data_IF_571856156662
#
_entry.id   IF_571856156662
#
_cell.length_a   1.000
_cell.length_b   1.000
_cell.length_c   1.000
_cell.angle_alpha   90.00
_cell.angle_beta   90.00
_cell.angle_gamma   90.00
#
_symmetry.space_group_name_H-M   'P 1'
#
loop_
_entity.id
_entity.type
_entity.pdbx_description
1 polymer ?
#
# COMPACT_ATOMS: atom_id res chain seq x y z
N UNK A 1 12.31 -10.17 -4.42
CA UNK A 1 12.69 -8.94 -3.67
C UNK A 1 11.96 -7.94 -3.30
N UNK A 2 10.65 -7.81 -4.50
CA UNK A 2 9.53 -6.58 -4.15
C UNK A 2 8.52 -7.52 -3.23
N UNK A 3 8.35 -8.96 -3.09
CA UNK A 3 7.15 -9.48 -1.87
C UNK A 3 7.84 -8.61 -0.76
N UNK A 4 8.89 -8.92 -0.17
CA UNK A 4 9.22 -8.27 0.89
C UNK A 4 9.03 -6.60 0.84
N UNK A 5 9.16 -6.40 -0.22
CA UNK A 5 9.32 -4.75 0.12
C UNK A 5 7.47 -4.35 0.26
N UNK A 6 6.64 -5.17 -0.51
CA UNK A 6 5.06 -4.85 -0.44
C UNK A 6 5.17 -5.15 1.30
N UNK A 7 5.51 -6.01 1.59
CA UNK A 7 5.11 -7.03 2.80
C UNK A 7 5.58 -5.92 4.16
N UNK A 8 6.66 -5.38 4.18
CA UNK A 8 7.14 -4.26 4.93
C UNK A 8 6.14 -3.29 4.89
N UNK A 9 6.30 -2.40 3.73
CA UNK A 9 5.09 -0.89 3.42
C UNK A 9 3.76 -1.44 4.54
N UNK A 10 2.88 -2.96 3.91
CA UNK A 10 1.68 -2.60 4.22
C UNK A 10 1.67 -3.22 5.83
N UNK A 11 2.55 -3.37 6.34
CA UNK A 11 3.32 -3.69 8.08
C UNK A 11 3.24 -2.08 8.58
N UNK A 12 3.93 -1.43 8.14
CA UNK A 12 3.88 0.02 8.56
C UNK A 12 2.81 0.80 8.31
N UNK A 13 2.01 0.52 7.04
CA UNK A 13 0.71 0.87 7.04
C UNK A 13 -0.35 0.53 8.69
N UNK A 14 -0.49 -0.55 8.76
CA UNK A 14 -1.27 -1.53 9.65
C UNK A 14 -0.94 -0.86 10.81
N UNK A 15 0.57 -0.65 11.28
CA UNK A 15 1.04 0.35 12.32
C UNK A 15 0.29 1.74 12.22
N UNK A 16 0.59 2.33 11.25
CA UNK A 16 -0.21 3.78 11.84
C UNK A 16 -1.67 3.94 11.82
N UNK A 17 -2.12 2.59 11.09
CA UNK A 17 -3.67 2.52 11.24
C UNK A 17 -4.16 2.64 12.58
N UNK A 18 -3.87 1.61 13.39
CA UNK A 18 -4.19 0.79 14.72
C UNK A 18 -4.34 2.08 15.67
N UNK A 19 -3.31 2.90 15.53
CA UNK A 19 -3.41 3.97 16.76
C UNK A 19 -4.64 5.25 16.38
N UNK A 20 -4.62 5.64 15.08
CA UNK A 20 -5.77 6.59 14.55
C UNK A 20 -4.44 7.59 14.32
N UNK A 21 -4.91 8.60 13.12
CA UNK A 21 -3.96 9.54 12.63
C UNK A 21 -4.78 10.80 13.18
N UNK A 22 -4.50 11.15 14.39
CA UNK A 22 -5.02 12.45 15.14
C UNK A 22 -3.81 13.77 14.51
N UNK A 23 -2.88 13.70 13.56
CA UNK A 23 -1.47 14.67 13.39
C UNK A 23 -1.80 14.13 11.47
N UNK A 24 -1.50 15.65 11.25
CA UNK A 24 -1.30 15.83 9.89
C UNK A 24 -0.10 15.30 9.13
N UNK A 25 1.07 14.59 10.11
CA UNK A 25 2.31 14.10 9.90
C UNK A 25 1.79 12.90 9.99
N UNK A 26 1.21 11.90 10.87
CA UNK A 26 0.74 10.71 10.48
C UNK A 26 -0.03 9.95 9.36
N UNK A 27 -1.09 11.32 9.26
CA UNK A 27 -1.69 11.08 8.19
C UNK A 27 -0.98 11.45 6.75
N UNK A 28 -0.37 11.72 6.47
CA UNK A 28 0.53 12.10 4.96
C UNK A 28 1.42 10.81 5.30
N UNK A 29 2.01 10.53 6.56
CA UNK A 29 3.27 9.34 5.96
C UNK A 29 1.88 7.95 5.88
N UNK A 30 0.81 7.85 6.39
CA UNK A 30 0.09 6.81 6.20
C UNK A 30 -0.42 6.88 4.92
N UNK A 31 -0.75 8.14 4.01
CA UNK A 31 -0.67 7.94 2.26
C UNK A 31 0.17 8.20 1.50
N UNK A 32 1.39 9.15 1.88
CA UNK A 32 2.30 8.22 1.29
C UNK A 32 3.09 6.51 1.46
N UNK A 33 2.87 6.27 2.27
CA UNK A 33 3.09 4.70 2.44
C UNK A 33 2.07 3.81 1.38
N UNK A 34 0.71 4.05 1.50
CA UNK A 34 0.06 3.42 0.84
C UNK A 34 -0.05 3.83 -0.77
N UNK A 35 0.24 5.31 -1.27
CA UNK A 35 0.41 5.05 -2.32
C UNK A 35 1.81 4.55 -2.88
N UNK A 36 3.10 4.47 -2.21
CA UNK A 36 4.27 3.82 -2.58
C UNK A 36 3.95 2.15 -2.92
N UNK A 37 2.79 1.47 -2.19
CA UNK A 37 2.59 -0.13 -2.06
C UNK A 37 1.78 -0.41 -2.89
N UNK A 38 0.80 0.83 -3.48
CA UNK A 38 0.08 0.81 -4.76
C UNK A 38 0.53 0.54 -6.00
N UNK A 39 1.62 1.70 -6.12
CA UNK A 39 2.78 1.96 -7.50
C UNK A 39 3.59 0.54 -7.41
N UNK A 40 3.91 -0.08 -6.28
CA UNK A 40 4.60 -1.32 -6.11
C UNK A 40 4.20 -2.14 -6.29
N UNK A 41 2.88 -3.00 -6.85
CA UNK A 41 1.68 -3.39 -7.07
C UNK A 41 1.64 -3.80 -8.52
N UNK A 42 1.13 -2.03 -8.76
CA UNK A 42 1.30 -1.60 -10.26
C UNK A 42 2.25 -2.27 -10.88
N UNK A 43 3.38 -1.94 -10.39
CA UNK A 43 4.78 -2.35 -11.27
C UNK A 43 5.10 -3.74 -11.35
N UNK A 44 4.55 -4.41 -10.56
CA UNK A 44 4.90 -5.68 -10.27
C UNK A 44 3.90 -6.98 -10.69
N UNK A 45 2.37 -6.09 -10.99
CA UNK A 45 1.12 -6.87 -11.55
C UNK A 45 0.89 -7.52 -10.66
N UNK A 46 0.95 -7.61 -9.28
CA UNK A 46 1.08 -8.63 -7.79
C UNK A 46 0.66 -8.15 -6.85
N UNK A 47 -0.26 -8.23 -6.34
CA UNK A 47 -0.83 -7.93 -4.50
C UNK A 47 -0.22 -8.86 -3.56
N UNK A 48 0.87 -9.30 -3.51
CA UNK A 48 1.77 -10.28 -2.74
C UNK A 48 1.75 -9.97 -1.13
N UNK A 49 1.35 -8.71 -1.19
CA UNK A 49 1.29 -7.99 0.65
C UNK A 49 -0.16 -8.48 0.99
N UNK A 50 -1.05 -8.99 -0.53
CA UNK A 50 -2.65 -9.04 0.33
C UNK A 50 -3.34 -7.87 0.88
N UNK A 51 -3.01 -6.66 0.31
CA UNK A 51 -3.51 -5.62 0.74
C UNK A 51 -4.84 -5.23 0.18
N UNK A 52 -6.02 -5.48 1.40
CA UNK A 52 -7.62 -5.26 0.93
C UNK A 52 -7.71 -3.67 0.64
N UNK A 53 -6.96 -3.07 0.57
CA UNK A 53 -7.32 -1.35 0.36
C UNK A 53 -6.87 -0.95 -1.02
N UNK A 54 -5.78 -2.03 -2.13
CA UNK A 54 -5.42 -2.11 -3.30
C UNK A 54 -6.75 -2.27 -4.07
N UNK A 55 -7.51 -1.26 -4.74
CA UNK A 55 -7.89 -1.13 -5.93
C UNK A 55 -7.57 -0.87 -7.47
N UNK A 56 -7.22 -2.21 -7.65
CA UNK A 56 -6.53 -1.99 -9.00
C UNK A 56 -6.93 -1.27 -9.94
N UNK A 57 -6.40 -0.21 -10.45
CA UNK A 57 -6.73 0.40 -11.74
C UNK A 57 -7.59 0.26 -12.52
N UNK A 58 -9.00 0.61 -12.81
CA UNK A 58 -10.02 -0.11 -14.02
C UNK A 58 -9.87 -0.01 -15.07
N UNK A 59 -9.01 -0.87 -15.91
CA UNK A 59 -8.25 -0.59 -17.02
C UNK A 59 -7.29 -1.80 -17.40
N UNK A 60 -6.87 -2.46 -16.50
CA UNK A 60 -5.64 -3.40 -16.50
C UNK A 60 -6.39 -5.00 -16.57
N UNK A 61 -7.64 -5.36 -16.44
CA UNK A 61 -8.17 -6.63 -17.10
C UNK A 61 -8.25 -6.73 -18.51
N UNK A 62 -7.33 -6.64 -19.51
CA UNK A 62 -7.37 -6.63 -20.63
C UNK A 62 -6.26 -7.06 -21.32
N UNK A 63 -5.56 -7.84 -21.16
CA UNK A 63 -4.10 -8.36 -22.35
C UNK A 63 -3.57 -9.71 -21.65
#
# INVERSE_FOLDING_TARGET
MTTLLQRTLYREILKNSKYGADDAFTTGRHDGLSYALHRLIDEDGSNLAGCPLYDPPKGRDGR
#
